data_IF_504693993701
#
_entry.id   IF_504693993701
#
_cell.length_a   1.000
_cell.length_b   1.000
_cell.length_c   1.000
_cell.angle_alpha   90.00
_cell.angle_beta   90.00
_cell.angle_gamma   90.00
#
_symmetry.space_group_name_H-M   'P 1'
#
loop_
_entity.id
_entity.type
_entity.pdbx_description
1 polymer ?
#
# COMPACT_ATOMS: atom_id res chain seq x y z
N UNK A 1 -2.12 -9.27 29.04
CA UNK A 1 -3.32 -8.92 27.99
C UNK A 1 -3.19 -7.48 27.59
N UNK A 2 -2.19 -6.75 27.24
CA UNK A 2 -2.05 -5.48 26.94
C UNK A 2 -3.40 -5.10 26.14
N UNK A 3 -3.70 -4.13 26.31
CA UNK A 3 -4.90 -3.31 25.50
C UNK A 3 -4.17 -2.20 24.64
N UNK A 4 -3.70 -2.65 23.43
CA UNK A 4 -2.97 -1.89 22.28
C UNK A 4 -4.30 -0.89 21.69
N UNK A 5 -5.52 -0.76 22.05
CA UNK A 5 -6.11 0.31 21.32
C UNK A 5 -6.35 1.79 22.17
N UNK A 6 -5.06 2.33 21.94
CA UNK A 6 -4.96 3.37 22.25
C UNK A 6 -5.36 4.59 21.68
N UNK A 7 -6.25 5.00 22.46
CA UNK A 7 -7.16 6.56 22.01
C UNK A 7 -6.89 7.28 20.73
N UNK A 8 -7.69 8.15 19.96
CA UNK A 8 -7.12 8.57 18.82
C UNK A 8 -6.87 10.02 19.84
N UNK A 9 -5.83 9.99 19.29
CA UNK A 9 -5.17 11.66 19.59
C UNK A 9 -3.77 12.18 19.91
N UNK A 10 -2.67 10.88 19.50
CA UNK A 10 -1.30 11.26 19.85
C UNK A 10 -0.09 10.35 19.35
N UNK A 11 -0.94 9.58 18.20
CA UNK A 11 -0.38 8.43 17.60
C UNK A 11 0.10 9.03 16.11
N UNK A 12 0.29 10.47 15.66
CA UNK A 12 1.16 10.48 14.46
C UNK A 12 2.91 10.33 15.22
N UNK A 13 3.22 9.54 16.18
CA UNK A 13 4.33 8.62 16.23
C UNK A 13 5.20 8.70 14.76
N UNK A 14 6.48 9.39 14.59
CA UNK A 14 7.83 8.99 13.90
C UNK A 14 7.66 7.48 13.36
N UNK A 15 6.86 7.07 13.33
CA UNK A 15 6.88 5.57 12.86
C UNK A 15 7.98 5.37 11.77
N UNK A 16 8.93 4.66 10.97
CA UNK A 16 9.23 4.63 10.54
C UNK A 16 8.10 4.29 9.36
N UNK A 17 8.45 4.90 7.69
CA UNK A 17 7.27 4.31 7.26
C UNK A 17 7.72 3.32 6.75
N UNK A 18 6.75 2.92 6.79
CA UNK A 18 7.10 0.65 7.10
C UNK A 18 7.06 0.49 5.67
N UNK A 19 8.37 -0.25 4.55
CA UNK A 19 7.83 -1.04 3.46
C UNK A 19 6.78 -1.74 3.74
N UNK A 20 5.20 -0.77 3.96
CA UNK A 20 4.42 -1.19 4.40
C UNK A 20 3.01 -1.81 3.04
N UNK A 21 3.96 -2.30 2.14
CA UNK A 21 3.07 -3.03 0.89
C UNK A 21 3.25 -4.36 0.73
N UNK A 22 5.11 -4.85 1.14
CA UNK A 22 5.69 -6.12 1.06
C UNK A 22 4.83 -6.78 2.72
N UNK A 23 4.31 -6.36 3.68
CA UNK A 23 3.67 -7.18 4.79
C UNK A 23 1.73 -7.50 4.67
N UNK A 24 1.69 -6.37 3.43
CA UNK A 24 -0.42 -6.82 3.11
C UNK A 24 -0.20 -8.12 2.16
N UNK A 25 -1.17 -8.81 2.86
CA UNK A 25 -2.20 -9.71 2.63
C UNK A 25 -3.03 -9.88 2.29
N UNK A 26 -4.03 -10.51 1.75
CA UNK A 26 -5.76 -10.45 1.42
C UNK A 26 -5.79 -11.63 1.29
N UNK A 27 -7.66 -12.11 1.66
CA UNK A 27 -7.47 -13.45 1.83
C UNK A 27 -9.30 -13.18 0.98
N UNK A 28 -9.94 -14.55 0.56
CA UNK A 28 -11.46 -14.57 0.13
C UNK A 28 -12.20 -14.50 1.71
N UNK A 29 -13.29 -14.02 1.59
CA UNK A 29 -15.08 -14.28 2.45
C UNK A 29 -15.87 -14.74 1.70
N UNK A 30 -17.21 -15.16 1.84
CA UNK A 30 -17.97 -15.41 1.02
C UNK A 30 -19.05 -13.95 1.09
N UNK A 31 -18.26 -12.45 1.73
CA UNK A 31 -18.74 -11.04 1.62
C UNK A 31 -18.33 -10.08 0.56
N UNK A 32 -16.32 -10.98 0.51
CA UNK A 32 -15.76 -10.17 -0.69
C UNK A 32 -14.44 -10.32 -0.17
N UNK A 33 -13.22 -9.03 -0.06
CA UNK A 33 -12.10 -9.57 0.49
C UNK A 33 -11.49 -8.88 1.69
N UNK A 34 -11.10 -9.01 2.07
CA UNK A 34 -10.29 -8.52 3.26
C UNK A 34 -8.57 -8.25 3.12
N UNK A 35 -7.80 -6.98 2.77
CA UNK A 35 -6.51 -6.73 3.05
C UNK A 35 -6.48 -6.52 4.66
N UNK A 36 -5.29 -6.93 4.85
CA UNK A 36 -4.51 -6.49 6.00
C UNK A 36 -3.07 -6.72 6.51
N UNK A 37 -2.69 -5.69 6.90
CA UNK A 37 -0.90 -5.63 7.32
C UNK A 37 -0.45 -7.08 8.29
N UNK A 38 0.14 -8.05 7.84
CA UNK A 38 0.81 -8.99 8.88
C UNK A 38 1.33 -9.06 9.77
N UNK A 39 2.44 -7.76 10.09
CA UNK A 39 3.22 -6.68 10.78
C UNK A 39 2.44 -5.94 11.93
N UNK A 40 1.24 -5.39 11.07
CA UNK A 40 0.39 -4.73 12.00
C UNK A 40 -1.28 -5.18 12.02
N UNK A 41 -1.79 -5.97 12.63
CA UNK A 41 -3.06 -6.48 12.57
C UNK A 41 -4.00 -5.68 12.58
N UNK A 42 -4.32 -4.54 13.27
CA UNK A 42 -5.30 -3.53 13.74
C UNK A 42 -5.22 -2.52 12.41
N UNK A 43 -4.27 -2.89 11.43
CA UNK A 43 -4.42 -2.06 9.93
C UNK A 43 -5.20 -3.28 9.12
N UNK A 44 -6.45 -3.02 8.77
CA UNK A 44 -7.60 -3.60 8.04
C UNK A 44 -8.05 -3.32 7.29
N UNK A 45 -8.84 -3.35 6.01
CA UNK A 45 -9.49 -2.44 5.38
C UNK A 45 -10.41 -3.67 4.55
N UNK A 46 -11.51 -4.01 4.30
CA UNK A 46 -12.96 -4.63 3.79
C UNK A 46 -13.56 -3.88 2.87
N UNK A 47 -13.41 -5.22 1.55
CA UNK A 47 -14.27 -4.54 0.15
C UNK A 47 -14.95 -5.79 0.47
N UNK A 48 -15.86 -5.15 -0.49
CA UNK A 48 -17.53 -5.60 -0.90
C UNK A 48 -17.16 -6.21 -2.52
N UNK A 49 -16.46 -5.13 -3.21
CA UNK A 49 -16.58 -5.63 -4.10
C UNK A 49 -14.83 -5.55 -4.85
N UNK A 50 -14.91 -6.77 -5.91
CA UNK A 50 -13.25 -7.16 -6.25
C UNK A 50 -13.17 -6.78 -7.78
N UNK A 51 -12.61 -5.61 -8.08
CA UNK A 51 -12.15 -4.98 -9.20
C UNK A 51 -10.77 -5.64 -10.06
N UNK A 52 -10.60 -6.14 -10.99
CA UNK A 52 -9.38 -7.12 -11.30
C UNK A 52 -8.82 -5.78 -11.98
N UNK A 53 -7.29 -5.71 -11.29
CA UNK A 53 -6.61 -4.46 -12.05
C UNK A 53 -5.73 -5.09 -13.29
N UNK A 54 -5.44 -4.10 -14.59
CA UNK A 54 -4.81 -4.92 -14.68
C UNK A 54 -3.24 -4.29 -14.52
N UNK A 55 -2.45 -5.02 -15.25
CA UNK A 55 -1.08 -5.11 -14.91
C UNK A 55 -0.25 -3.55 -14.77
N UNK A 56 -0.03 -2.93 -13.82
CA UNK A 56 0.36 -2.11 -14.18
C UNK A 56 1.51 -2.04 -15.07
N UNK A 57 1.33 -1.02 -15.87
CA UNK A 57 2.89 -0.59 -16.90
C UNK A 57 3.70 -0.03 -16.15
N UNK A 58 4.96 -0.02 -15.95
CA UNK A 58 5.96 0.85 -15.58
C UNK A 58 6.24 2.46 -16.50
N UNK A 59 6.25 3.22 -15.57
CA UNK A 59 6.29 4.23 -16.68
C UNK A 59 7.42 4.33 -17.57
N UNK A 60 7.00 4.72 -18.79
CA UNK A 60 8.33 4.35 -20.00
C UNK A 60 9.68 5.88 -19.70
N UNK A 61 10.71 5.74 -19.98
CA UNK A 61 11.37 6.56 -19.30
C UNK A 61 11.37 7.52 -20.44
N UNK A 62 11.75 8.90 -20.09
CA UNK A 62 11.24 9.90 -20.97
C UNK A 62 12.42 9.64 -21.85
N UNK A 63 12.58 9.73 -23.80
CA UNK A 63 13.92 9.96 -24.18
C UNK A 63 14.01 11.50 -23.93
N UNK A 64 15.47 11.57 -23.37
CA UNK A 64 16.35 12.55 -23.79
C UNK A 64 16.66 12.97 -24.48
N UNK A 65 16.26 14.09 -25.73
CA UNK A 65 16.77 14.96 -26.51
C UNK A 65 18.05 15.09 -26.50
N UNK A 66 19.16 14.62 -26.69
CA UNK A 66 20.46 14.80 -27.18
C UNK A 66 20.37 15.98 -27.90
N UNK A 67 20.36 17.59 -27.29
CA UNK A 67 20.49 18.56 -28.35
C UNK A 67 22.01 18.54 -29.51
N UNK A 68 22.26 18.04 -30.11
CA UNK A 68 23.76 18.08 -31.09
C UNK A 68 23.61 19.70 -31.24
N UNK A 69 24.69 20.58 -30.68
CA UNK A 69 25.24 21.72 -31.37
C UNK A 69 25.57 21.66 -32.08
N UNK A 70 24.73 22.26 -33.60
CA UNK A 70 26.09 22.43 -34.60
C UNK A 70 27.45 23.05 -34.51
N UNK A 71 28.40 22.88 -35.06
CA UNK A 71 29.06 23.76 -35.37
C UNK A 71 29.29 25.19 -36.27
#
# INVERSE_FOLDING_TARGET
MSDHASAPGEHSADLPEPDGIDSVEAYETEEGVVFYDAENPLAWLRSVERLTVPRQRSPRPARVRRRERNA
#
